data_IF_379480953594
#
_entry.id   IF_379480953594
#
_cell.length_a   1.000
_cell.length_b   1.000
_cell.length_c   1.000
_cell.angle_alpha   90.00
_cell.angle_beta   90.00
_cell.angle_gamma   90.00
#
_symmetry.space_group_name_H-M   'P 1'
#
loop_
_entity.id
_entity.type
_entity.pdbx_description
1 polymer ?
#
# COMPACT_ATOMS: atom_id res chain seq x y z
N UNK A 1 18.64 9.00 29.34
CA UNK A 1 19.17 9.78 29.68
C UNK A 1 19.60 9.27 30.80
N UNK A 2 20.73 9.62 31.18
CA UNK A 2 21.49 8.89 32.58
C UNK A 2 22.24 8.10 33.03
N UNK A 3 23.58 8.45 33.22
CA UNK A 3 24.41 6.91 33.50
C UNK A 3 24.65 5.94 32.60
N UNK A 4 25.81 5.76 31.51
CA UNK A 4 26.96 5.25 32.28
C UNK A 4 27.76 5.61 30.85
N UNK A 5 28.68 6.73 31.04
CA UNK A 5 30.36 7.60 30.82
C UNK A 5 31.43 5.79 30.83
N UNK A 6 30.97 4.89 29.92
CA UNK A 6 32.03 3.68 30.05
C UNK A 6 33.33 4.31 29.25
N UNK A 7 34.00 4.80 30.57
CA UNK A 7 35.77 5.07 29.73
C UNK A 7 36.56 4.49 28.61
N UNK A 8 36.29 5.42 27.70
CA UNK A 8 37.03 4.80 26.39
C UNK A 8 38.51 4.85 27.16
N UNK A 9 39.05 4.64 28.06
CA UNK A 9 40.42 4.67 28.47
C UNK A 9 40.47 3.43 28.28
N UNK A 10 40.22 2.03 27.80
CA UNK A 10 41.01 0.48 27.69
C UNK A 10 41.32 0.27 26.28
N UNK A 11 40.92 1.05 25.32
CA UNK A 11 41.24 0.62 23.83
C UNK A 11 42.50 1.50 23.13
N UNK A 12 43.09 2.82 23.88
CA UNK A 12 44.02 3.56 23.37
C UNK A 12 44.91 3.97 24.94
N UNK A 13 46.20 4.05 24.63
CA UNK A 13 47.02 4.00 25.25
C UNK A 13 47.60 2.79 26.76
N UNK A 14 48.17 2.04 26.31
CA UNK A 14 49.96 1.98 26.51
C UNK A 14 50.47 1.01 25.66
N UNK A 15 51.05 1.87 24.48
CA UNK A 15 52.05 1.52 23.84
C UNK A 15 53.42 1.65 25.13
N UNK A 16 53.74 0.79 25.44
CA UNK A 16 54.89 0.80 26.83
C UNK A 16 55.47 2.06 26.42
N UNK A 17 55.42 3.11 27.32
CA UNK A 17 56.43 4.05 27.95
C UNK A 17 57.55 3.27 28.17
N UNK A 18 58.70 3.01 27.14
CA UNK A 18 59.81 2.34 27.11
C UNK A 18 60.47 3.72 28.13
N UNK A 19 60.36 3.77 29.23
CA UNK A 19 60.69 4.85 30.19
C UNK A 19 62.23 4.22 31.22
N UNK A 20 62.26 2.91 30.30
CA UNK A 20 63.72 2.03 30.15
C UNK A 20 64.61 2.83 29.01
N UNK A 21 64.88 4.87 29.32
CA UNK A 21 66.07 5.19 29.16
C UNK A 21 66.99 4.24 28.62
N UNK A 22 67.40 3.40 27.93
CA UNK A 22 68.97 2.80 28.00
C UNK A 22 69.65 3.99 28.17
N UNK A 23 70.26 4.03 29.03
CA UNK A 23 71.33 5.38 29.42
C UNK A 23 72.19 4.56 28.88
N UNK A 24 72.55 5.26 27.30
CA UNK A 24 74.18 5.57 26.71
C UNK A 24 74.13 6.42 26.91
N UNK A 25 74.78 6.14 28.48
CA UNK A 25 76.30 7.02 28.45
C UNK A 25 77.84 6.80 28.02
N UNK A 26 77.48 7.86 26.69
CA UNK A 26 78.88 8.38 26.65
C UNK A 26 79.36 8.67 27.87
N UNK A 27 79.69 7.77 29.00
CA UNK A 27 80.49 8.40 29.46
C UNK A 27 82.00 8.49 28.97
N UNK A 28 82.39 9.28 28.16
CA UNK A 28 83.28 10.49 27.46
C UNK A 28 83.35 11.87 28.46
N UNK A 29 82.15 12.14 29.40
CA UNK A 29 82.09 13.26 29.79
C UNK A 29 82.94 13.13 30.91
N UNK A 30 84.39 14.16 30.57
CA UNK A 30 85.04 14.78 31.29
C UNK A 30 86.40 14.37 32.18
N UNK A 31 86.22 12.48 32.49
CA UNK A 31 86.94 11.78 33.45
C UNK A 31 88.25 11.35 32.53
N UNK A 32 87.90 10.04 32.19
CA UNK A 32 88.62 8.85 31.24
C UNK A 32 89.86 9.66 30.23
N UNK A 33 89.03 10.75 28.89
CA UNK A 33 89.72 10.88 27.99
C UNK A 33 90.71 11.71 28.87
N UNK A 34 90.00 12.88 29.64
CA UNK A 34 91.50 13.93 30.34
C UNK A 34 92.58 12.90 31.22
N UNK A 35 92.16 12.07 31.98
CA UNK A 35 93.36 11.28 32.09
C UNK A 35 94.14 10.71 31.52
N UNK A 36 93.48 9.77 30.13
CA UNK A 36 94.46 9.28 29.34
C UNK A 36 95.12 10.09 28.57
N UNK A 37 94.99 11.38 28.36
CA UNK A 37 95.61 12.49 27.13
C UNK A 37 96.91 12.99 28.56
N UNK A 38 96.26 13.44 29.43
CA UNK A 38 97.62 13.33 30.86
C UNK A 38 97.86 12.41 31.07
N UNK A 39 98.18 11.17 30.85
CA UNK A 39 98.91 10.07 31.40
C UNK A 39 99.92 9.89 30.00
N UNK A 40 98.96 10.29 28.36
CA UNK A 40 100.25 10.26 27.18
C UNK A 40 100.82 11.33 27.37
N UNK A 41 100.42 13.07 27.79
CA UNK A 41 101.41 13.71 27.86
C UNK A 41 102.47 13.07 28.89
N UNK A 42 102.27 12.84 30.11
CA UNK A 42 103.26 12.61 31.12
C UNK A 42 104.71 11.50 30.67
N UNK A 43 103.83 10.44 29.89
CA UNK A 43 104.73 9.57 29.66
C UNK A 43 105.60 10.12 28.22
N UNK A 44 105.13 11.09 27.23
CA UNK A 44 106.52 12.01 26.25
C UNK A 44 107.09 12.65 26.66
N UNK A 45 106.70 13.02 28.25
CA UNK A 45 107.61 14.24 29.14
C UNK A 45 108.71 13.90 29.55
N UNK A 46 108.47 12.49 29.95
CA UNK A 46 109.21 11.65 30.51
C UNK A 46 110.23 10.32 29.81
N UNK A 47 109.90 10.17 28.49
CA UNK A 47 110.75 9.76 27.29
C UNK A 47 111.56 11.02 26.49
N UNK A 48 111.44 12.58 26.49
CA UNK A 48 111.84 13.43 26.51
C UNK A 48 113.26 13.26 27.29
N UNK A 49 113.27 13.59 28.53
CA UNK A 49 113.89 13.25 29.94
C UNK A 49 114.78 12.11 29.65
N UNK A 50 114.72 11.19 28.97
CA UNK A 50 115.56 9.95 29.05
C UNK A 50 116.74 9.96 28.06
N UNK A 51 116.55 10.99 26.66
CA UNK A 51 117.28 11.41 25.39
C UNK A 51 118.03 12.25 26.04
N UNK A 52 117.85 13.10 26.83
CA UNK A 52 118.51 14.00 27.60
C UNK A 52 119.69 13.87 28.35
N UNK A 53 119.85 12.39 29.00
CA UNK A 53 120.51 12.14 30.35
C UNK A 53 121.81 11.12 30.02
N UNK A 54 123.15 11.44 30.68
CA UNK A 54 123.91 10.39 30.30
C UNK A 54 124.58 9.50 31.32
N UNK A 55 123.37 9.58 32.88
CA UNK A 55 123.08 8.69 34.09
C UNK A 55 122.71 7.81 33.77
N UNK A 56 123.43 6.50 33.56
CA UNK A 56 122.29 5.15 33.79
C UNK A 56 121.44 4.58 35.43
N UNK A 57 121.49 5.41 35.57
CA UNK A 57 120.86 4.97 37.07
C UNK A 57 119.55 5.94 37.10
N UNK A 58 119.75 7.06 36.38
CA UNK A 58 118.70 7.75 35.97
C UNK A 58 118.04 7.39 34.75
N UNK A 59 118.36 7.17 33.95
CA UNK A 59 117.73 6.41 32.70
C UNK A 59 116.62 5.27 33.53
N UNK A 60 117.14 4.25 33.92
CA UNK A 60 116.73 3.04 34.33
C UNK A 60 115.48 3.74 35.46
N UNK A 61 115.50 4.87 36.42
CA UNK A 61 114.47 5.45 37.20
C UNK A 61 113.33 5.81 36.14
N UNK A 62 114.07 6.76 35.00
CA UNK A 62 112.91 7.28 34.18
C UNK A 62 111.81 5.99 33.57
N UNK A 63 113.16 5.08 32.85
CA UNK A 63 112.38 4.13 32.23
C UNK A 63 111.33 3.28 32.92
N UNK A 64 111.76 2.54 34.92
CA UNK A 64 110.81 1.88 34.92
C UNK A 64 109.69 2.98 35.69
N UNK A 65 109.74 4.21 35.01
CA UNK A 65 108.17 5.51 35.73
C UNK A 65 107.37 5.07 34.45
N UNK A 66 108.08 5.51 33.08
CA UNK A 66 107.35 5.19 31.90
C UNK A 66 106.69 3.75 31.56
N UNK A 67 107.48 2.80 31.79
CA UNK A 67 106.71 1.43 32.17
C UNK A 67 105.61 1.05 33.00
N UNK A 68 105.53 2.05 34.09
CA UNK A 68 104.86 2.02 35.47
C UNK A 68 103.73 3.11 34.51
N UNK A 69 103.31 3.82 33.84
CA UNK A 69 102.60 5.05 32.99
C UNK A 69 101.92 4.12 32.14
N UNK A 70 102.56 3.49 31.24
CA UNK A 70 102.24 2.90 29.92
C UNK A 70 101.26 1.44 30.47
N UNK A 71 101.85 1.06 31.75
CA UNK A 71 100.89 -0.22 32.18
C UNK A 71 99.43 0.45 32.92
N UNK A 72 99.58 1.88 33.01
CA UNK A 72 98.16 2.15 33.86
C UNK A 72 97.64 2.82 32.32
N UNK A 73 97.92 3.02 31.29
CA UNK A 73 97.21 3.51 30.25
C UNK A 73 96.71 2.48 29.59
N UNK A 74 97.14 1.78 29.65
CA UNK A 74 96.57 0.04 29.10
C UNK A 74 95.24 -0.16 29.89
N UNK A 75 95.44 -0.46 31.07
CA UNK A 75 94.46 -0.26 31.90
C UNK A 75 93.68 0.51 31.92
N UNK A 76 93.35 1.75 31.38
CA UNK A 76 92.33 2.65 31.14
C UNK A 76 91.78 2.57 29.89
N UNK A 77 92.74 2.02 28.55
CA UNK A 77 92.37 1.69 27.39
C UNK A 77 91.47 0.01 27.30
N UNK A 78 91.95 -0.77 28.32
CA UNK A 78 91.11 -2.30 28.40
C UNK A 78 89.46 -1.90 29.11
N UNK A 79 89.55 -0.85 30.08
CA UNK A 79 88.24 -0.60 30.73
C UNK A 79 87.33 0.03 29.48
N UNK A 80 87.66 1.22 28.89
CA UNK A 80 87.06 1.53 27.89
C UNK A 80 86.56 0.97 26.93
N UNK A 81 87.24 -0.12 26.57
CA UNK A 81 86.94 -0.82 25.47
C UNK A 81 85.87 -2.11 26.30
N UNK A 82 85.94 -2.59 27.13
CA UNK A 82 84.82 -3.18 28.00
C UNK A 82 83.85 -2.33 28.06
N UNK A 83 83.83 -1.00 28.69
CA UNK A 83 82.49 -0.37 28.70
C UNK A 83 81.99 -0.32 27.01
N UNK A 84 82.59 -0.13 26.09
CA UNK A 84 82.04 0.28 24.58
C UNK A 84 81.27 -0.99 24.39
N UNK A 85 81.63 -2.18 24.92
CA UNK A 85 81.23 -3.70 24.61
C UNK A 85 80.11 -3.79 25.22
N UNK A 86 79.66 -3.47 26.20
CA UNK A 86 78.59 -3.64 27.43
C UNK A 86 77.18 -2.62 27.00
N UNK A 87 77.71 -1.64 26.22
CA UNK A 87 77.14 -0.55 25.59
C UNK A 87 76.44 -1.11 23.93
N UNK A 88 77.16 -1.82 23.51
CA UNK A 88 76.48 -2.38 22.16
C UNK A 88 75.80 -3.64 22.45
N UNK A 89 76.66 -4.33 23.74
CA UNK A 89 74.96 -5.52 24.19
C UNK A 89 73.71 -4.45 24.62
N UNK A 90 74.28 -3.72 24.83
CA UNK A 90 72.39 -3.39 25.55
C UNK A 90 71.76 -2.82 24.27
N UNK A 91 72.45 -1.90 23.23
CA UNK A 91 71.49 -1.39 22.09
C UNK A 91 71.09 -2.31 21.38
N UNK A 92 71.96 -3.73 21.57
CA UNK A 92 71.69 -5.33 20.87
C UNK A 92 70.35 -5.77 21.48
N UNK A 93 70.32 -5.97 22.58
CA UNK A 93 68.91 -5.88 23.25
C UNK A 93 67.36 -5.11 23.05
N UNK A 94 67.79 -3.71 23.42
CA UNK A 94 66.84 -3.00 23.15
C UNK A 94 66.00 -3.07 21.22
N UNK A 95 67.23 -3.27 20.58
CA UNK A 95 66.88 -3.64 19.35
C UNK A 95 66.03 -4.94 18.90
N UNK A 96 66.30 -5.79 19.96
CA UNK A 96 65.49 -7.32 19.76
C UNK A 96 64.33 -7.03 20.39
N UNK A 97 64.12 -6.24 21.40
CA UNK A 97 62.89 -6.02 22.00
C UNK A 97 61.62 -4.84 21.27
N UNK A 98 62.44 -4.38 20.94
CA UNK A 98 61.74 -2.93 19.95
C UNK A 98 61.09 -4.03 18.61
N UNK A 99 62.12 -4.83 17.97
CA UNK A 99 61.47 -5.83 16.88
C UNK A 99 60.56 -6.62 17.13
N UNK A 100 60.28 -7.14 18.34
CA UNK A 100 59.54 -8.24 18.74
C UNK A 100 58.01 -7.17 19.18
N UNK A 101 58.03 -6.00 19.76
CA UNK A 101 57.05 -5.00 19.74
C UNK A 101 56.44 -4.83 18.42
N UNK A 102 56.96 -5.04 17.74
CA UNK A 102 57.08 -4.58 16.24
C UNK A 102 55.77 -5.54 15.11
N UNK A 103 56.92 -6.80 15.66
CA UNK A 103 56.05 -8.10 15.27
C UNK A 103 54.75 -8.23 15.89
N UNK A 104 54.46 -8.30 17.06
CA UNK A 104 53.26 -8.09 17.79
C UNK A 104 52.42 -7.14 17.12
N UNK A 105 52.76 -5.50 17.25
CA UNK A 105 51.98 -4.94 16.70
C UNK A 105 51.21 -5.14 15.05
N UNK A 106 52.35 -5.61 14.54
CA UNK A 106 51.94 -6.03 12.88
C UNK A 106 50.62 -7.22 13.09
N UNK A 107 51.08 -8.45 13.60
CA UNK A 107 50.32 -9.49 13.68
C UNK A 107 48.78 -8.75 14.52
N UNK A 108 48.75 -8.30 15.20
CA UNK A 108 47.64 -7.37 15.56
C UNK A 108 46.76 -6.36 14.60
N UNK A 109 47.60 -5.69 13.63
CA UNK A 109 47.39 -4.65 12.75
C UNK A 109 46.53 -5.90 11.64
N UNK A 110 47.04 -6.77 11.55
CA UNK A 110 46.76 -7.86 10.17
C UNK A 110 45.44 -8.74 10.38
N UNK A 111 45.68 -9.23 12.12
CA UNK A 111 44.47 -9.38 12.32
C UNK A 111 43.03 -9.23 11.84
N UNK A 112 43.24 -7.50 12.31
CA UNK A 112 41.82 -6.40 12.10
C UNK A 112 41.79 -5.95 10.58
N UNK A 113 42.92 -6.57 9.56
CA UNK A 113 42.73 -6.11 8.45
C UNK A 113 40.97 -6.29 7.57
N UNK A 114 40.80 -7.20 7.79
CA UNK A 114 39.32 -7.85 7.69
C UNK A 114 37.92 -7.77 8.12
N UNK A 115 38.37 -6.84 9.32
CA UNK A 115 36.84 -6.07 10.31
C UNK A 115 36.46 -5.30 9.99
N UNK A 116 35.16 -5.78 9.08
CA UNK A 116 34.13 -4.55 8.18
C UNK A 116 33.22 -3.65 8.90
N UNK A 117 33.31 -3.86 10.28
CA UNK A 117 32.63 -2.94 11.30
C UNK A 117 33.34 -2.12 12.32
N UNK A 118 32.71 -1.32 13.05
CA UNK A 118 33.15 -0.46 14.41
C UNK A 118 32.82 -1.35 15.10
N UNK A 119 34.19 -1.59 16.24
CA UNK A 119 34.12 -2.85 17.19
C UNK A 119 32.51 -1.79 18.47
N UNK A 120 31.68 -2.43 18.11
CA UNK A 120 30.71 -2.61 18.98
C UNK A 120 30.64 -3.61 20.14
N UNK A 121 30.31 -3.98 21.29
CA UNK A 121 30.43 -5.03 21.59
C UNK A 121 29.50 -5.72 21.15
N UNK A 122 29.88 -7.43 21.53
CA UNK A 122 28.77 -8.23 20.67
C UNK A 122 27.54 -7.94 21.71
N UNK A 123 27.28 -7.28 23.01
CA UNK A 123 26.24 -7.14 24.07
C UNK A 123 25.57 -6.30 22.77
N UNK A 124 26.01 -4.83 22.44
CA UNK A 124 25.50 -4.23 21.73
C UNK A 124 25.17 -4.52 20.19
N UNK A 125 25.57 -5.49 19.61
CA UNK A 125 25.56 -5.90 17.95
C UNK A 125 23.71 -6.72 18.78
N UNK A 126 24.47 -7.44 19.40
CA UNK A 126 22.79 -8.42 19.77
C UNK A 126 21.75 -7.45 20.06
N UNK A 127 21.97 -6.14 20.58
CA UNK A 127 20.50 -5.25 20.54
C UNK A 127 20.43 -4.45 19.50
N UNK A 128 21.22 -4.30 18.59
CA UNK A 128 21.12 -3.38 17.42
C UNK A 128 20.42 -5.00 16.34
N UNK A 129 21.01 -5.92 16.02
CA UNK A 129 19.94 -6.78 15.83
C UNK A 129 18.31 -6.91 16.17
N UNK A 130 18.28 -7.03 17.23
CA UNK A 130 17.32 -7.07 17.85
C UNK A 130 16.03 -5.89 17.64
N UNK A 131 16.84 -4.58 17.36
CA UNK A 131 15.93 -3.60 16.71
C UNK A 131 15.58 -3.77 15.55
N UNK A 132 16.44 -3.98 14.69
CA UNK A 132 16.43 -4.57 13.08
C UNK A 132 15.17 -5.34 12.86
N UNK A 133 15.38 -6.73 13.68
CA UNK A 133 14.24 -7.69 13.44
C UNK A 133 12.66 -6.94 14.17
N UNK A 134 12.85 -5.99 15.52
CA UNK A 134 11.35 -5.24 15.98
C UNK A 134 10.66 -4.53 14.79
N UNK A 135 12.06 -3.92 13.65
CA UNK A 135 11.71 -2.94 12.75
C UNK A 135 10.87 -3.75 11.22
N UNK A 136 11.58 -4.56 11.47
CA UNK A 136 10.81 -5.53 10.00
C UNK A 136 9.54 -6.18 10.77
N UNK A 137 9.09 -6.54 12.01
CA UNK A 137 8.18 -7.34 12.54
C UNK A 137 7.14 -5.98 12.60
N UNK A 138 7.19 -4.50 13.02
CA UNK A 138 6.18 -3.59 12.89
C UNK A 138 5.99 -3.05 11.41
N UNK A 139 6.81 -3.36 10.32
CA UNK A 139 6.62 -2.84 9.09
C UNK A 139 6.04 -4.53 8.37
N UNK A 140 5.95 -5.44 9.19
CA UNK A 140 4.64 -6.15 8.66
C UNK A 140 3.40 -6.44 8.88
N UNK A 141 3.53 -5.74 10.27
CA UNK A 141 1.83 -5.46 11.16
C UNK A 141 1.70 -4.44 10.05
N UNK A 142 2.48 -3.40 9.72
CA UNK A 142 1.58 -1.97 9.44
C UNK A 142 1.28 -2.32 7.90
N UNK A 143 2.09 -3.70 6.99
CA UNK A 143 1.44 -4.06 5.77
C UNK A 143 0.34 -4.56 5.96
N UNK A 144 0.28 -5.75 6.60
CA UNK A 144 -0.89 -6.43 6.76
C UNK A 144 -1.93 -5.57 7.17
N UNK A 145 -2.20 -4.61 8.13
CA UNK A 145 -2.68 -3.45 8.29
C UNK A 145 -3.66 -3.00 7.08
N UNK A 146 -2.50 -2.50 6.42
CA UNK A 146 -2.91 -1.94 5.25
C UNK A 146 -3.76 -2.60 4.34
N UNK A 147 -3.44 -4.02 4.19
CA UNK A 147 -4.11 -4.47 3.14
C UNK A 147 -5.42 -5.22 3.86
N UNK A 148 -5.73 -5.28 5.37
CA UNK A 148 -6.99 -5.61 5.49
C UNK A 148 -7.72 -3.99 5.71
N UNK A 149 -7.34 -2.82 6.25
CA UNK A 149 -7.98 -1.87 5.89
C UNK A 149 -8.90 -1.59 4.39
N UNK A 150 -8.11 -2.00 3.27
CA UNK A 150 -8.26 -1.77 1.99
C UNK A 150 -8.94 -2.87 1.58
N UNK A 151 -9.40 -4.28 2.59
CA UNK A 151 -10.40 -4.87 2.51
C UNK A 151 -11.55 -4.75 3.08
N UNK A 152 -11.69 -3.37 4.29
CA UNK A 152 -13.02 -3.18 4.54
C UNK A 152 -13.68 -2.56 3.05
N UNK A 153 -14.75 -3.39 2.58
CA UNK A 153 -15.55 -2.89 1.61
C UNK A 153 -16.33 -1.44 1.76
N UNK A 154 -16.16 -0.39 1.07
CA UNK A 154 -16.97 0.91 1.29
C UNK A 154 -18.13 0.16 0.71
N UNK A 155 -19.16 0.80 1.32
CA UNK A 155 -20.62 0.55 0.65
C UNK A 155 -21.44 0.95 -0.73
N UNK A 156 -21.48 0.12 -1.38
CA UNK A 156 -21.90 0.32 -2.92
C UNK A 156 -23.37 0.94 -3.22
N UNK A 157 -22.93 2.54 -3.96
CA UNK A 157 -23.97 2.96 -3.57
C UNK A 157 -25.02 2.57 -5.19
N UNK A 158 -24.54 1.64 -6.03
CA UNK A 158 -25.47 1.14 -7.04
C UNK A 158 -26.65 0.15 -5.72
N UNK A 159 -27.70 0.30 -6.65
CA UNK A 159 -29.20 -0.47 -5.90
C UNK A 159 -29.22 -1.94 -7.21
N UNK A 160 -28.67 -3.03 -6.93
CA UNK A 160 -29.01 -4.33 -7.18
C UNK A 160 -27.64 -4.24 -8.26
N UNK A 161 -26.36 -3.93 -7.92
CA UNK A 161 -25.14 -3.65 -8.47
C UNK A 161 -24.93 -5.45 -8.97
N UNK A 162 -24.60 -6.18 -7.87
CA UNK A 162 -25.02 -7.78 -8.73
C UNK A 162 -25.81 -8.07 -9.39
N UNK A 163 -26.94 -7.55 -10.08
CA UNK A 163 -28.04 -8.17 -11.07
C UNK A 163 -28.68 -9.30 -10.66
N UNK A 164 -28.87 -9.54 -9.62
CA UNK A 164 -29.64 -10.32 -8.78
C UNK A 164 -31.36 -10.49 -8.95
N UNK A 165 -31.72 -9.24 -8.98
CA UNK A 165 -33.11 -9.06 -8.82
C UNK A 165 -33.43 -8.31 -10.15
N UNK A 166 -34.85 -9.49 -10.79
CA UNK A 166 -35.49 -9.31 -12.11
C UNK A 166 -36.85 -9.38 -11.98
N UNK A 167 -37.26 -8.38 -11.29
CA UNK A 167 -39.11 -8.17 -10.95
C UNK A 167 -39.65 -8.27 -11.99
N UNK A 168 -39.15 -7.28 -13.36
CA UNK A 168 -39.54 -7.02 -14.28
C UNK A 168 -39.90 -7.85 -15.19
N UNK A 169 -39.17 -9.18 -15.43
CA UNK A 169 -38.83 -10.16 -15.96
C UNK A 169 -37.60 -10.52 -16.42
N UNK A 170 -37.00 -11.46 -17.22
CA UNK A 170 -35.72 -11.90 -17.39
C UNK A 170 -34.69 -11.31 -18.58
N UNK A 171 -35.98 -10.84 -19.84
CA UNK A 171 -35.36 -10.50 -20.91
C UNK A 171 -35.91 -9.49 -21.45
N UNK A 172 -35.59 -8.90 -21.94
CA UNK A 172 -36.28 -7.43 -22.47
C UNK A 172 -35.10 -7.00 -23.65
N UNK A 173 -36.57 -6.28 -24.94
CA UNK A 173 -36.23 -6.20 -26.45
C UNK A 173 -37.22 -4.33 -26.53
N UNK A 174 -37.22 -3.94 -25.84
CA UNK A 174 -37.29 -2.40 -25.61
C UNK A 174 -36.76 -1.66 -24.53
N UNK A 175 -36.24 -0.30 -24.70
CA UNK A 175 -35.49 0.39 -24.17
C UNK A 175 -36.67 0.70 -22.90
N UNK A 176 -35.65 0.96 -21.40
CA UNK A 176 -36.14 1.07 -20.60
C UNK A 176 -35.56 0.33 -19.29
N UNK A 177 -36.30 0.19 -18.32
CA UNK A 177 -35.93 -0.94 -17.18
C UNK A 177 -35.77 -2.24 -16.99
N UNK A 178 -34.76 -2.60 -16.57
CA UNK A 178 -34.71 -4.27 -17.01
C UNK A 178 -34.36 -4.84 -15.68
N UNK A 179 -33.19 -5.66 -15.17
CA UNK A 179 -32.49 -5.99 -14.11
C UNK A 179 -33.16 -4.59 -13.05
N UNK A 180 -33.26 -4.92 -12.17
CA UNK A 180 -34.57 -3.64 -11.41
C UNK A 180 -33.29 -2.57 -10.86
N UNK A 181 -34.09 -1.56 -11.48
CA UNK A 181 -32.97 -0.24 -11.18
C UNK A 181 -32.27 0.36 -12.50
N UNK A 182 -31.69 -1.31 -13.31
CA UNK A 182 -30.74 -0.71 -14.77
C UNK A 182 -31.64 -0.40 -15.69
N UNK A 183 -31.33 0.70 -16.28
CA UNK A 183 -32.08 1.08 -17.37
C UNK A 183 -31.36 1.08 -18.55
N UNK A 184 -31.44 0.51 -19.76
CA UNK A 184 -31.04 0.81 -21.50
C UNK A 184 -31.62 1.61 -22.03
N UNK A 185 -30.94 1.72 -22.84
CA UNK A 185 -31.96 3.00 -24.57
C UNK A 185 -30.46 2.66 -25.46
N UNK A 186 -31.16 3.03 -26.30
CA UNK A 186 -30.44 2.47 -27.84
C UNK A 186 -31.57 3.81 -28.43
N UNK A 187 -30.25 4.43 -29.34
CA UNK A 187 -30.82 5.49 -30.47
C UNK A 187 -31.43 4.59 -31.52
N UNK A 188 -32.36 5.44 -31.89
CA UNK A 188 -33.76 5.57 -33.31
C UNK A 188 -34.54 3.82 -32.85
N UNK A 189 -34.68 3.16 -33.94
CA UNK A 189 -35.77 1.94 -33.78
C UNK A 189 -35.31 0.74 -33.70
N UNK A 190 -33.45 0.69 -33.59
CA UNK A 190 -33.43 -0.74 -33.38
C UNK A 190 -33.16 -0.91 -31.87
N UNK A 191 -33.82 -1.85 -31.39
CA UNK A 191 -33.78 -2.47 -29.91
C UNK A 191 -32.80 -3.72 -29.53
N UNK A 192 -31.63 -3.11 -28.46
CA UNK A 192 -30.67 -4.27 -27.84
C UNK A 192 -31.68 -4.75 -27.27
N UNK A 193 -30.96 -6.20 -26.85
CA UNK A 193 -31.71 -7.36 -26.02
C UNK A 193 -30.74 -7.47 -25.10
N UNK A 194 -31.65 -7.13 -23.85
CA UNK A 194 -30.96 -7.28 -22.17
C UNK A 194 -31.45 -8.70 -21.72
N UNK A 195 -30.52 -9.80 -21.15
CA UNK A 195 -31.32 -10.74 -20.69
C UNK A 195 -30.15 -11.21 -19.46
N UNK A 196 -30.92 -11.52 -18.28
CA UNK A 196 -30.03 -12.71 -17.20
C UNK A 196 -29.45 -13.55 -18.08
N UNK A 197 -28.14 -14.05 -17.71
CA UNK A 197 -27.40 -14.77 -17.70
C UNK A 197 -27.23 -16.04 -16.25
N UNK A 198 -27.23 -17.23 -17.03
CA UNK A 198 -27.50 -18.15 -16.33
C UNK A 198 -26.73 -18.52 -15.04
N UNK A 199 -25.20 -17.86 -15.27
CA UNK A 199 -24.48 -17.18 -14.06
C UNK A 199 -24.16 -16.11 -13.39
N UNK A 200 -25.18 -15.63 -12.99
CA UNK A 200 -25.14 -14.12 -12.70
C UNK A 200 -25.02 -13.14 -13.75
N UNK A 201 -25.50 -11.72 -13.44
CA UNK A 201 -25.06 -10.83 -14.31
C UNK A 201 -25.94 -10.14 -15.11
N UNK A 202 -25.45 -9.24 -16.17
CA UNK A 202 -26.52 -8.86 -17.00
C UNK A 202 -25.62 -9.60 -18.55
N UNK A 203 -26.09 -9.46 -19.60
CA UNK A 203 -26.06 -10.37 -20.60
C UNK A 203 -26.41 -9.18 -21.69
N UNK A 204 -25.99 -8.35 -22.37
CA UNK A 204 -26.82 -7.45 -23.69
C UNK A 204 -26.11 -8.18 -24.96
N UNK A 205 -27.06 -8.42 -25.72
CA UNK A 205 -26.71 -8.83 -27.12
C UNK A 205 -27.16 -7.75 -27.73
N UNK A 206 -25.81 -7.39 -28.89
CA UNK A 206 -25.51 -6.28 -29.69
C UNK A 206 -26.02 -6.75 -31.00
N UNK A 207 -26.78 -6.24 -31.53
CA UNK A 207 -27.82 -5.91 -32.29
C UNK A 207 -27.61 -4.75 -33.73
N UNK A 208 -26.74 -3.62 -33.43
CA UNK A 208 -26.87 -2.67 -33.77
C UNK A 208 -25.73 -2.12 -33.03
N UNK A 209 -25.00 -0.87 -34.34
CA UNK A 209 -24.44 -0.04 -34.29
C UNK A 209 -24.41 1.43 -33.45
N UNK A 210 -25.52 1.37 -33.29
CA UNK A 210 -26.42 2.70 -32.53
C UNK A 210 -26.17 3.27 -31.41
N UNK A 211 -25.94 4.33 -31.12
CA UNK A 211 -25.62 4.75 -29.18
C UNK A 211 -26.51 3.64 -28.61
N UNK A 212 -25.66 3.16 -27.57
CA UNK A 212 -26.56 2.29 -26.65
C UNK A 212 -25.81 2.94 -25.22
N UNK A 213 -26.96 2.88 -24.22
CA UNK A 213 -26.81 3.40 -22.82
C UNK A 213 -27.35 2.21 -22.19
N UNK A 214 -26.01 1.81 -20.94
CA UNK A 214 -26.67 0.81 -19.99
C UNK A 214 -26.62 1.45 -18.61
N UNK A 215 -27.60 2.19 -17.55
CA UNK A 215 -26.97 2.95 -16.66
C UNK A 215 -28.28 2.66 -15.76
N UNK A 216 -27.96 3.27 -14.41
CA UNK A 216 -28.47 3.36 -13.04
C UNK A 216 -28.69 4.81 -12.74
N UNK A 217 -29.81 5.59 -12.56
CA UNK A 217 -29.72 6.90 -11.91
C UNK A 217 -29.91 6.66 -10.66
N UNK A 218 -29.03 7.32 -9.86
CA UNK A 218 -28.86 7.61 -8.04
C UNK A 218 -29.34 8.96 -7.87
N UNK A 219 -29.98 8.47 -6.97
CA UNK A 219 -31.03 10.00 -6.37
C UNK A 219 -30.22 10.10 -4.86
N UNK A 220 -29.76 11.61 -4.82
CA UNK A 220 -28.80 12.06 -3.79
C UNK A 220 -30.11 12.59 -3.26
N UNK A 221 -30.25 12.80 -1.83
CA UNK A 221 -30.96 13.45 -0.73
C UNK A 221 -29.58 14.35 -0.58
N UNK A 222 -30.08 16.08 0.16
CA UNK A 222 -29.15 16.81 0.58
C UNK A 222 -27.97 15.98 0.88
N UNK A 223 -27.72 15.36 2.21
CA UNK A 223 -26.43 15.10 2.92
C UNK A 223 -26.13 13.88 2.24
N UNK A 224 -26.00 13.14 1.41
CA UNK A 224 -25.21 12.20 -0.06
C UNK A 224 -24.88 13.74 -0.71
N UNK A 225 -25.78 14.53 -1.11
CA UNK A 225 -25.26 15.50 -2.09
C UNK A 225 -24.15 16.54 -0.98
N UNK A 226 -23.76 16.83 -0.44
CA UNK A 226 -22.95 17.08 0.91
C UNK A 226 -21.19 15.72 1.23
N UNK A 227 -21.78 14.94 1.11
CA UNK A 227 -20.88 14.00 1.36
C UNK A 227 -19.96 13.80 -0.50
N UNK A 228 -20.69 13.40 -1.70
CA UNK A 228 -20.20 13.15 -2.82
C UNK A 228 -19.79 14.68 -3.73
N UNK A 229 -20.04 15.70 -3.50
CA UNK A 229 -19.77 17.06 -4.09
C UNK A 229 -18.07 17.05 -3.74
N UNK A 230 -17.11 17.41 -4.71
CA UNK A 230 -16.12 17.90 -5.19
C UNK A 230 -15.23 16.20 -4.08
N UNK A 231 -15.89 14.93 -3.88
CA UNK A 231 -15.58 14.09 -3.48
C UNK A 231 -15.15 12.79 -5.08
N UNK A 232 -14.16 12.22 -5.00
CA UNK A 232 -13.99 10.99 -6.05
C UNK A 232 -14.77 10.28 -5.58
N UNK A 233 -15.79 9.69 -6.23
CA UNK A 233 -15.88 8.41 -6.79
C UNK A 233 -15.26 6.94 -7.06
N UNK A 234 -15.01 5.64 -6.89
CA UNK A 234 -14.42 4.91 -7.46
C UNK A 234 -15.91 3.91 -8.29
N UNK A 235 -15.83 3.89 -9.28
CA UNK A 235 -16.69 2.69 -10.26
C UNK A 235 -15.83 1.09 -10.75
N UNK A 236 -16.47 0.30 -9.76
CA UNK A 236 -15.68 -0.71 -10.98
C UNK A 236 -16.72 -1.76 -10.95
N UNK A 237 -16.29 -2.55 -11.81
CA UNK A 237 -17.69 -3.95 -12.47
C UNK A 237 -16.76 -5.01 -13.26
N UNK A 238 -16.78 -5.91 -13.74
CA UNK A 238 -16.23 -7.39 -14.57
C UNK A 238 -16.87 -6.89 -15.61
N UNK A 239 -16.40 -6.88 -17.04
CA UNK A 239 -16.56 -7.06 -18.09
C UNK A 239 -16.24 -8.52 -19.04
N UNK A 240 -17.29 -9.00 -19.56
CA UNK A 240 -16.76 -9.88 -20.63
C UNK A 240 -17.36 -9.54 -21.97
N UNK A 241 -17.10 -10.20 -22.97
CA UNK A 241 -16.86 -9.98 -24.61
C UNK A 241 -17.12 -11.37 -25.27
N UNK A 242 -17.74 -11.37 -26.48
CA UNK A 242 -17.32 -12.72 -27.19
C UNK A 242 -16.24 -12.48 -27.63
N UNK A 243 -15.37 -13.46 -28.19
CA UNK A 243 -14.21 -13.77 -28.84
C UNK A 243 -14.48 -12.64 -30.03
N UNK A 244 -13.11 -12.20 -30.22
CA UNK A 244 -13.14 -10.91 -31.62
C UNK A 244 -13.93 -9.72 -31.66
N UNK A 245 -14.63 -9.35 -30.31
CA UNK A 245 -14.92 -8.38 -30.37
C UNK A 245 -14.16 -7.36 -29.52
N UNK A 246 -13.61 -6.38 -30.04
CA UNK A 246 -13.57 -4.67 -28.86
C UNK A 246 -13.71 -4.10 -29.18
N UNK A 247 -14.39 -3.66 -27.94
CA UNK A 247 -15.57 -2.09 -27.64
C UNK A 247 -14.66 -1.32 -26.92
N UNK A 248 -15.19 -0.29 -27.23
CA UNK A 248 -14.11 0.78 -26.31
C UNK A 248 -15.54 1.78 -25.04
N UNK A 249 -16.07 1.37 -24.82
CA UNK A 249 -17.35 1.71 -23.78
C UNK A 249 -16.74 3.06 -23.02
N UNK A 250 -17.69 3.77 -23.10
CA UNK A 250 -17.90 5.26 -21.84
C UNK A 250 -18.65 4.51 -21.03
N UNK A 251 -17.50 4.97 -19.77
CA UNK A 251 -18.27 5.41 -18.37
C UNK A 251 -18.16 6.75 -18.44
N UNK A 252 -19.61 7.05 -18.07
CA UNK A 252 -20.14 8.44 -17.82
C UNK A 252 -20.21 8.73 -16.09
N UNK A 253 -20.53 9.82 -15.85
CA UNK A 253 -21.02 10.17 -14.68
C UNK A 253 -21.76 11.79 -15.14
N UNK A 254 -23.08 11.89 -14.90
CA UNK A 254 -24.09 13.43 -15.08
C UNK A 254 -25.11 13.67 -14.47
N UNK A 255 -25.51 14.46 -14.49
CA UNK A 255 -26.62 15.38 -13.80
C UNK A 255 -27.00 16.40 -14.95
N UNK A 256 -28.64 16.13 -14.82
CA UNK A 256 -29.76 16.59 -15.55
C UNK A 256 -29.32 18.12 -15.96
N UNK A 257 -29.36 18.80 -14.56
CA UNK A 257 -29.55 20.47 -14.57
C UNK A 257 -28.08 21.02 -15.38
N UNK A 258 -27.05 20.40 -14.95
CA UNK A 258 -25.86 20.99 -15.76
C UNK A 258 -25.32 19.94 -16.89
N UNK A 259 -25.38 20.57 -18.07
CA UNK A 259 -24.83 19.81 -19.25
C UNK A 259 -23.21 20.14 -19.45
N UNK A 260 -22.70 20.49 -18.31
CA UNK A 260 -21.20 20.71 -18.29
C UNK A 260 -19.92 20.02 -17.42
N UNK A 261 -20.53 19.53 -16.65
CA UNK A 261 -19.52 18.20 -15.76
C UNK A 261 -19.66 16.77 -16.48
N UNK A 262 -19.81 16.93 -17.30
CA UNK A 262 -19.91 15.36 -17.58
C UNK A 262 -18.44 14.90 -17.81
N UNK A 263 -18.34 13.79 -16.92
CA UNK A 263 -16.74 13.29 -16.45
C UNK A 263 -16.96 11.74 -17.06
N UNK A 264 -15.83 11.49 -18.46
CA UNK A 264 -16.18 10.16 -19.36
C UNK A 264 -14.48 9.47 -19.11
N UNK A 265 -14.89 8.54 -19.03
CA UNK A 265 -13.47 7.82 -19.27
C UNK A 265 -13.96 6.47 -20.49
N UNK A 266 -13.07 6.30 -21.31
CA UNK A 266 -13.53 5.21 -22.36
C UNK A 266 -12.35 4.32 -22.10
N UNK A 267 -12.79 3.10 -21.81
CA UNK A 267 -11.98 2.13 -21.43
C UNK A 267 -12.17 0.78 -23.11
N UNK A 268 -10.92 0.13 -23.68
CA UNK A 268 -11.29 -1.32 -23.66
C UNK A 268 -11.38 -2.34 -23.35
N UNK A 269 -12.58 -3.23 -23.72
CA UNK A 269 -12.87 -4.31 -23.81
C UNK A 269 -12.58 -5.41 -24.04
N UNK A 270 -11.89 -6.85 -23.45
CA UNK A 270 -11.17 -7.66 -24.19
C UNK A 270 -12.18 -9.47 -24.03
N UNK A 271 -11.68 -10.04 -24.67
CA UNK A 271 -12.70 -11.15 -24.71
C UNK A 271 -12.40 -12.12 -23.18
N UNK A 272 -12.26 -11.60 -22.23
CA UNK A 272 -11.59 -12.52 -20.95
C UNK A 272 -12.47 -11.44 -20.24
N UNK A 273 -12.68 -12.17 -19.02
CA UNK A 273 -13.30 -11.39 -17.91
C UNK A 273 -12.49 -10.42 -17.36
N UNK A 274 -12.57 -9.87 -17.06
CA UNK A 274 -11.58 -8.20 -17.11
C UNK A 274 -12.19 -7.24 -15.36
N UNK A 275 -11.51 -6.82 -15.26
CA UNK A 275 -11.95 -5.99 -13.97
C UNK A 275 -12.00 -4.49 -14.39
N UNK A 276 -13.18 -3.62 -14.39
CA UNK A 276 -13.00 -2.35 -14.94
C UNK A 276 -12.80 -1.30 -13.75
N UNK A 277 -11.75 -0.60 -13.67
CA UNK A 277 -12.48 0.28 -12.86
C UNK A 277 -11.49 2.10 -12.90
N UNK A 278 -12.44 2.73 -12.45
CA UNK A 278 -12.51 4.34 -13.21
C UNK A 278 -12.61 4.99 -11.92
N UNK A 279 -12.10 6.23 -11.63
CA UNK A 279 -11.90 6.95 -10.36
C UNK A 279 -12.62 8.00 -11.27
N UNK A 280 -13.06 8.88 -10.93
CA UNK A 280 -14.07 9.89 -11.31
C UNK A 280 -14.05 10.80 -10.05
N UNK A 281 -13.77 12.46 -10.00
CA UNK A 281 -13.85 13.37 -8.98
C UNK A 281 -15.47 14.06 -9.37
N UNK A 282 -16.12 13.95 -8.80
CA UNK A 282 -17.66 14.25 -8.95
C UNK A 282 -17.06 15.85 -8.76
N UNK A 283 -18.19 16.78 -9.27
CA UNK A 283 -18.19 18.27 -9.53
C UNK A 283 -19.16 18.39 -8.09
N UNK A 284 -19.30 19.88 -8.17
CA UNK A 284 -20.39 20.63 -7.36
C UNK A 284 -21.50 19.37 -7.76
N UNK A 285 -22.16 19.11 -6.92
CA UNK A 285 -23.55 18.66 -6.50
C UNK A 285 -25.06 19.55 -6.36
N UNK A 286 -25.01 20.64 -5.76
CA UNK A 286 -25.53 21.54 -5.43
C UNK A 286 -27.23 21.63 -5.57
N UNK A 287 -27.34 21.27 -6.72
CA UNK A 287 -29.03 21.36 -7.69
C UNK A 287 -29.72 19.66 -7.08
N UNK A 288 -31.15 20.03 -7.66
CA UNK A 288 -32.08 19.10 -6.88
C UNK A 288 -32.17 18.50 -7.82
N UNK A 289 -31.04 17.22 -8.50
CA UNK A 289 -31.11 16.61 -9.57
C UNK A 289 -30.94 14.83 -9.05
N UNK A 290 -30.87 14.06 -10.04
CA UNK A 290 -30.32 12.68 -9.63
C UNK A 290 -28.68 12.53 -10.06
N UNK A 291 -28.39 12.03 -10.04
CA UNK A 291 -27.10 11.26 -10.68
C UNK A 291 -27.23 9.87 -11.82
N UNK A 292 -27.00 10.51 -12.79
CA UNK A 292 -26.76 9.10 -13.88
C UNK A 292 -25.13 8.94 -14.02
N UNK A 293 -25.28 7.35 -13.76
CA UNK A 293 -23.93 6.56 -13.65
C UNK A 293 -24.19 5.38 -15.15
N UNK A 294 -23.84 5.69 -16.59
CA UNK A 294 -23.52 5.07 -17.34
C UNK A 294 -21.94 4.09 -16.75
N UNK A 295 -22.47 2.89 -16.71
CA UNK A 295 -21.49 1.87 -16.55
C UNK A 295 -20.46 1.27 -18.45
N UNK A 296 -21.64 1.47 -19.29
CA UNK A 296 -21.84 1.38 -20.82
C UNK A 296 -22.48 1.94 -21.65
N UNK A 297 -21.51 2.74 -22.58
CA UNK A 297 -22.18 3.59 -23.63
C UNK A 297 -20.95 3.74 -24.95
N UNK A 298 -21.69 3.39 -25.98
CA UNK A 298 -21.50 3.30 -27.24
C UNK A 298 -21.96 4.60 -28.27
N UNK A 299 -20.95 5.42 -28.99
CA UNK A 299 -20.88 6.47 -29.31
C UNK A 299 -20.96 5.90 -30.53
N UNK A 300 -21.24 7.08 -31.83
CA UNK A 300 -21.80 7.04 -32.97
C UNK A 300 -20.11 7.01 -34.20
N UNK A 301 -19.18 6.93 -33.48
CA UNK A 301 -17.79 7.29 -34.02
C UNK A 301 -16.98 5.78 -33.75
N UNK A 302 -17.58 5.02 -32.79
CA UNK A 302 -17.37 3.67 -32.04
C UNK A 302 -18.12 2.27 -32.54
N UNK A 303 -18.53 2.53 -33.98
CA UNK A 303 -19.21 1.51 -34.33
C UNK A 303 -18.60 0.26 -34.68
N UNK A 304 -19.62 -0.86 -33.97
CA UNK A 304 -19.11 -2.35 -34.55
C UNK A 304 -19.37 -2.81 -36.05
N UNK A 305 -18.71 -3.72 -36.53
CA UNK A 305 -19.19 -4.23 -37.58
C UNK A 305 -19.99 -5.67 -36.93
N UNK A 306 -21.47 -5.25 -36.70
CA UNK A 306 -22.16 -6.33 -35.78
C UNK A 306 -22.28 -7.45 -36.75
N UNK A 307 -21.59 -8.62 -36.59
CA UNK A 307 -21.98 -9.83 -36.91
C UNK A 307 -23.06 -10.07 -36.00
N UNK A 308 -23.54 -11.63 -36.65
CA UNK A 308 -24.60 -12.34 -35.66
C UNK A 308 -23.91 -12.58 -34.50
N UNK A 309 -24.60 -12.61 -33.26
CA UNK A 309 -24.47 -13.11 -31.57
C UNK A 309 -23.30 -12.82 -30.67
N UNK A 310 -22.93 -11.34 -31.08
CA UNK A 310 -21.94 -10.71 -30.14
C UNK A 310 -22.93 -10.36 -29.04
N UNK A 311 -22.04 -10.48 -27.86
CA UNK A 311 -22.69 -10.17 -26.69
C UNK A 311 -21.00 -9.35 -25.51
N UNK A 312 -22.22 -8.90 -24.74
CA UNK A 312 -21.50 -7.57 -23.22
C UNK A 312 -22.26 -8.01 -22.17
N UNK A 313 -21.09 -8.71 -21.25
CA UNK A 313 -21.67 -9.36 -19.83
C UNK A 313 -21.07 -8.45 -19.02
N UNK A 314 -21.65 -8.11 -18.18
CA UNK A 314 -21.57 -7.19 -16.69
C UNK A 314 -22.23 -8.01 -15.39
N UNK A 315 -21.09 -8.04 -14.74
CA UNK A 315 -21.04 -8.55 -13.38
C UNK A 315 -20.63 -7.88 -12.12
N UNK A 316 -21.50 -7.46 -10.69
CA UNK A 316 -20.87 -7.17 -9.90
C UNK A 316 -20.29 -5.85 -10.17
N UNK A 317 -21.32 -4.70 -10.43
CA UNK A 317 -20.82 -3.18 -10.60
C UNK A 317 -20.78 -2.50 -9.13
N UNK A 318 -20.01 -2.17 -9.14
CA UNK A 318 -19.81 -1.26 -7.50
C UNK A 318 -19.58 0.55 -7.89
N UNK A 319 -20.50 1.22 -7.23
CA UNK A 319 -19.80 3.02 -7.10
C UNK A 319 -19.84 3.15 -5.40
N UNK A 320 -18.83 3.63 -5.58
CA UNK A 320 -18.01 3.64 -4.15
C UNK A 320 -17.39 5.04 -3.67
N UNK A 321 -17.56 5.40 -2.88
CA UNK A 321 -16.36 6.87 -2.25
C UNK A 321 -15.25 6.26 -2.21
N UNK A 322 -14.12 7.10 -2.81
CA UNK A 322 -12.80 7.34 -2.56
C UNK A 322 -12.02 7.20 -4.08
N UNK A 323 -10.87 6.87 -3.74
CA UNK A 323 -9.58 6.65 -5.00
C UNK A 323 -9.46 5.20 -5.75
N UNK A 324 -9.94 4.68 -4.60
CA UNK A 324 -9.30 2.84 -4.69
C UNK A 324 -10.71 1.84 -4.89
N UNK A 325 -10.60 0.88 -5.67
CA UNK A 325 -11.90 -0.05 -5.76
C UNK A 325 -11.28 -1.03 -4.73
N UNK A 326 -12.80 -1.04 -4.02
CA UNK A 326 -12.86 -1.96 -3.07
C UNK A 326 -13.46 -3.43 -3.21
N UNK A 327 -13.32 -4.68 -3.17
CA UNK A 327 -13.76 -5.81 -3.56
C UNK A 327 -15.38 -5.61 -3.36
N UNK A 328 -16.41 -6.46 -4.45
CA UNK A 328 -17.83 -6.26 -4.39
C UNK A 328 -18.16 -7.25 -3.36
N UNK A 329 -18.75 -6.56 -2.46
CA UNK A 329 -19.86 -7.71 -1.10
C UNK A 329 -21.01 -7.72 -1.76
N UNK A 330 -21.62 -8.66 -1.95
CA UNK A 330 -23.19 -8.26 -2.36
C UNK A 330 -24.03 -8.45 -0.88
N UNK A 331 -24.87 -7.58 -1.14
CA UNK A 331 -25.60 -7.49 -0.15
C UNK A 331 -26.60 -8.64 -0.21
N UNK A 332 -27.18 -9.28 0.96
CA UNK A 332 -28.34 -10.11 1.10
C UNK A 332 -29.49 -10.39 0.24
N UNK A 333 -29.70 -11.26 -0.41
CA UNK A 333 -30.73 -11.24 -1.69
C UNK A 333 -31.88 -10.04 -1.12
N UNK A 334 -32.76 -10.50 0.23
CA UNK A 334 -33.82 -9.86 1.11
C UNK A 334 -33.33 -8.36 1.22
N UNK A 335 -32.14 -8.31 1.38
CA UNK A 335 -31.94 -6.14 1.43
C UNK A 335 -31.98 -5.75 0.35
N UNK A 336 -31.06 -6.69 -0.79
CA UNK A 336 -31.22 -5.74 -2.15
C UNK A 336 -32.83 -6.05 -2.96
N UNK A 337 -33.58 -7.01 -2.74
CA UNK A 337 -35.13 -7.02 -3.21
C UNK A 337 -36.02 -5.70 -2.22
N UNK A 338 -35.81 -5.63 -1.24
CA UNK A 338 -36.76 -4.80 -0.83
C UNK A 338 -35.99 -3.30 -0.81
N UNK A 339 -34.56 -3.06 -1.22
CA UNK A 339 -33.98 -1.48 -2.16
C UNK A 339 -34.43 -1.60 -3.35
N UNK A 340 -34.97 -2.86 -4.33
CA UNK A 340 -35.31 -2.71 -5.74
C UNK A 340 -36.81 -2.28 -5.43
N UNK A 341 -37.65 -2.88 -4.66
CA UNK A 341 -39.29 -2.89 -4.15
C UNK A 341 -39.62 -1.71 -3.78
N UNK A 342 -38.63 -0.76 -2.88
CA UNK A 342 -38.58 0.73 -3.24
C UNK A 342 -39.54 1.59 -4.41
N UNK A 343 -38.76 1.34 -6.01
CA UNK A 343 -39.22 1.45 -7.38
C UNK A 343 -39.67 0.94 -7.96
N UNK A 344 -40.15 -0.35 -7.91
CA UNK A 344 -41.15 -1.36 -8.68
C UNK A 344 -41.16 -2.41 -7.64
N UNK A 345 -42.59 -3.22 -7.71
CA UNK A 345 -43.10 -3.80 -7.18
C UNK A 345 -44.41 -4.80 -8.33
N UNK A 346 -44.34 -5.80 -8.45
CA UNK A 346 -45.37 -6.65 -9.08
C UNK A 346 -45.47 -7.53 -8.43
N UNK A 347 -47.01 -7.90 -8.10
CA UNK A 347 -47.42 -8.84 -6.98
C UNK A 347 -48.96 -8.98 -7.07
N UNK A 348 -49.71 -10.06 -6.83
CA UNK A 348 -51.37 -10.27 -6.46
C UNK A 348 -51.28 -10.59 -5.16
N UNK A 349 -52.58 -10.45 -4.99
CA UNK A 349 -53.93 -11.10 -3.89
C UNK A 349 -54.82 -11.51 -4.52
N UNK A 350 -55.56 -12.18 -3.69
CA UNK A 350 -56.84 -12.73 -4.04
C UNK A 350 -57.62 -12.50 -2.68
N UNK A 351 -58.81 -12.26 -2.95
CA UNK A 351 -60.16 -11.78 -2.15
C UNK A 351 -61.50 -12.74 -2.34
N UNK A 352 -62.17 -12.62 -1.19
CA UNK A 352 -63.51 -13.52 -1.00
C UNK A 352 -64.70 -12.88 -0.79
N UNK A 353 -65.49 -12.29 -1.07
CA UNK A 353 -66.63 -11.02 -1.22
C UNK A 353 -67.70 -12.16 -0.15
N UNK A 354 -67.80 -11.99 0.81
CA UNK A 354 -68.30 -12.55 1.89
C UNK A 354 -70.30 -11.87 1.71
N UNK A 355 -70.31 -10.91 1.20
CA UNK A 355 -71.90 -9.73 0.79
C UNK A 355 -71.67 -9.06 -0.53
N UNK A 356 -72.67 -9.55 -1.04
CA UNK A 356 -72.72 -8.70 -2.45
C UNK A 356 -72.22 -7.21 -2.06
N UNK A 357 -71.62 -6.47 -2.89
CA UNK A 357 -71.78 -5.08 -2.77
C UNK A 357 -72.75 -4.35 -3.26
N UNK A 358 -73.24 -3.24 -2.61
CA UNK A 358 -74.34 -2.78 -3.48
C UNK A 358 -74.30 -1.40 -4.05
N UNK A 359 -73.18 -0.54 -3.50
CA UNK A 359 -72.58 0.68 -3.94
C UNK A 359 -71.61 1.10 -3.91
N UNK A 360 -70.70 0.89 -2.70
CA UNK A 360 -69.10 1.22 -2.91
C UNK A 360 -68.61 0.16 -2.10
N UNK A 361 -67.54 -0.17 -2.56
CA UNK A 361 -66.09 -0.77 -1.71
C UNK A 361 -65.07 -0.15 -1.98
N UNK A 362 -63.89 -0.45 -0.46
CA UNK A 362 -63.00 0.04 -0.53
C UNK A 362 -62.02 -0.78 0.29
N UNK A 363 -60.57 -1.32 -0.15
CA UNK A 363 -59.76 -2.34 0.40
C UNK A 363 -57.98 -1.78 0.41
N UNK A 364 -57.71 -2.10 1.38
CA UNK A 364 -56.09 -1.27 1.06
C UNK A 364 -55.29 -2.16 1.26
N UNK A 365 -54.28 -2.32 0.91
CA UNK A 365 -53.19 -2.87 0.76
C UNK A 365 -51.67 -2.57 1.50
N UNK A 366 -51.25 -2.31 2.62
CA UNK A 366 -49.73 -1.94 2.78
C UNK A 366 -48.69 -2.20 2.16
N UNK A 367 -47.95 -1.06 1.23
CA UNK A 367 -46.86 -1.65 0.74
C UNK A 367 -45.53 -1.44 1.25
N UNK A 368 -45.11 -2.58 1.91
CA UNK A 368 -43.54 -2.64 2.00
C UNK A 368 -42.49 -3.50 1.18
N UNK A 369 -41.31 -2.84 0.88
CA UNK A 369 -41.21 -1.44 1.60
C UNK A 369 -42.01 -0.27 0.88
N UNK A 370 -41.73 1.06 1.50
CA UNK A 370 -42.67 2.49 1.23
C UNK A 370 -41.80 2.56 -0.21
N UNK A 371 -43.01 2.63 -1.02
CA UNK A 371 -42.60 3.52 -2.63
C UNK A 371 -42.09 4.44 -2.20
N UNK A 372 -40.67 5.12 -3.02
CA UNK A 372 -39.80 6.51 -3.24
C UNK A 372 -40.95 7.47 -3.70
N UNK A 373 -41.42 7.48 -4.32
CA UNK A 373 -42.33 7.98 -4.61
C UNK A 373 -43.89 7.73 -5.06
N UNK A 374 -45.07 8.62 -5.47
CA UNK A 374 -46.26 7.81 -6.01
C UNK A 374 -46.00 7.25 -7.03
N UNK A 375 -45.75 5.94 -7.23
CA UNK A 375 -45.92 5.10 -8.12
C UNK A 375 -47.17 5.66 -9.07
N UNK A 376 -46.58 5.28 -10.80
CA UNK A 376 -47.50 4.86 -11.34
C UNK A 376 -48.03 3.07 -10.97
N UNK A 377 -49.50 3.31 -11.48
CA UNK A 377 -50.13 2.11 -11.13
C UNK A 377 -50.74 1.21 -12.17
N UNK A 378 -50.20 0.24 -12.42
CA UNK A 378 -50.53 -1.00 -13.45
C UNK A 378 -51.70 -2.16 -13.06
N UNK A 379 -52.80 -1.84 -13.29
CA UNK A 379 -53.42 -2.94 -12.00
C UNK A 379 -54.80 -3.53 -12.80
N UNK A 380 -55.17 -5.24 -12.43
CA UNK A 380 -56.11 -5.58 -13.29
C UNK A 380 -56.87 -6.53 -12.28
N UNK A 381 -58.23 -6.84 -12.13
CA UNK A 381 -58.54 -7.52 -11.66
C UNK A 381 -59.89 -8.59 -12.29
N UNK A 382 -60.00 -9.51 -12.10
CA UNK A 382 -60.60 -10.58 -12.23
C UNK A 382 -61.33 -11.90 -11.57
N UNK A 383 -62.62 -12.41 -11.94
CA UNK A 383 -63.24 -13.27 -11.29
C UNK A 383 -62.46 -14.47 -11.15
N UNK A 384 -61.97 -15.22 -10.16
CA UNK A 384 -61.07 -16.61 -10.40
C UNK A 384 -62.20 -17.55 -10.68
N UNK A 385 -63.56 -17.88 -10.82
CA UNK A 385 -64.41 -18.74 -11.36
C UNK A 385 -64.46 -18.55 -12.82
N UNK A 386 -64.53 -17.81 -13.47
CA UNK A 386 -64.42 -17.57 -14.79
C UNK A 386 -63.49 -17.14 -15.50
N UNK A 387 -61.93 -16.68 -14.97
CA UNK A 387 -61.10 -16.58 -15.30
C UNK A 387 -60.82 -15.24 -16.46
N UNK A 388 -61.80 -15.19 -17.21
CA UNK A 388 -62.12 -14.09 -18.21
C UNK A 388 -62.43 -12.80 -18.25
N UNK A 389 -63.58 -12.31 -17.04
CA UNK A 389 -63.76 -11.05 -17.07
C UNK A 389 -63.13 -10.28 -15.96
N UNK A 390 -62.65 -9.39 -17.34
CA UNK A 390 -61.97 -8.37 -17.31
C UNK A 390 -62.97 -7.31 -15.82
N UNK A 391 -62.57 -6.44 -14.80
CA UNK A 391 -63.34 -5.60 -14.26
C UNK A 391 -63.42 -4.33 -14.55
N UNK A 392 -63.93 -3.71 -15.50
CA UNK A 392 -63.06 -2.50 -16.10
C UNK A 392 -63.47 -1.17 -15.07
N UNK A 393 -64.56 -1.55 -14.07
CA UNK A 393 -64.64 0.00 -13.44
C UNK A 393 -63.95 0.27 -11.79
N UNK A 394 -62.96 -0.73 -12.03
CA UNK A 394 -61.85 -0.69 -10.50
C UNK A 394 -61.01 0.80 -10.75
N UNK A 395 -61.10 1.34 -9.77
CA UNK A 395 -60.13 2.70 -9.36
C UNK A 395 -58.92 2.24 -8.65
N UNK A 396 -57.97 2.58 -8.71
CA UNK A 396 -56.84 2.35 -8.24
C UNK A 396 -55.85 3.52 -7.97
N UNK A 397 -55.23 3.45 -6.58
CA UNK A 397 -55.11 4.72 -5.95
C UNK A 397 -53.70 4.61 -5.02
N UNK A 398 -52.74 5.26 -4.63
CA UNK A 398 -51.61 4.66 -3.83
C UNK A 398 -51.53 6.27 -2.86
N UNK A 399 -51.79 6.38 -1.49
CA UNK A 399 -51.98 7.22 -0.86
C UNK A 399 -50.62 7.61 0.04
N UNK A 400 -49.90 8.33 -0.52
CA UNK A 400 -48.49 8.67 0.48
C UNK A 400 -47.29 7.61 0.06
N UNK A 401 -47.61 6.77 -1.02
CA UNK A 401 -46.31 5.36 -1.37
C UNK A 401 -46.48 4.38 -0.30
N UNK A 402 -47.75 4.36 0.32
CA UNK A 402 -47.68 3.50 1.59
C UNK A 402 -48.37 2.11 1.32
N UNK A 403 -49.47 2.70 0.56
CA UNK A 403 -50.93 1.30 0.86
C UNK A 403 -51.65 2.21 -0.46
N UNK A 404 -52.07 1.13 -1.16
CA UNK A 404 -52.48 0.64 -2.43
C UNK A 404 -54.13 0.49 -2.17
N UNK A 405 -54.61 1.65 -2.20
CA UNK A 405 -56.33 1.82 -2.13
C UNK A 405 -57.01 1.38 -3.38
N UNK A 406 -58.06 -0.02 -3.83
CA UNK A 406 -58.64 -0.22 -4.44
C UNK A 406 -59.68 -0.24 -4.74
N UNK A 407 -60.96 0.43 -5.32
CA UNK A 407 -62.19 0.79 -4.75
C UNK A 407 -62.85 0.44 -6.07
N UNK A 408 -64.68 0.69 -5.80
CA UNK A 408 -65.38 0.96 -6.93
C UNK A 408 -66.58 1.66 -6.81
N UNK A 409 -67.29 2.37 -7.71
CA UNK A 409 -68.81 3.16 -7.32
C UNK A 409 -69.69 2.92 -8.09
N UNK A 410 -69.54 0.95 -8.17
CA UNK A 410 -70.85 0.47 -8.76
C UNK A 410 -70.68 -0.69 -8.37
N UNK A 411 -71.90 -1.68 -8.45
CA UNK A 411 -71.72 -2.48 -7.96
C UNK A 411 -71.23 -3.91 -8.63
N UNK A 412 -70.38 -4.53 -8.53
CA UNK A 412 -69.20 -4.91 -9.27
C UNK A 412 -69.07 -6.70 -8.52
N UNK A 413 -69.32 -6.87 -7.23
CA UNK A 413 -69.00 -7.95 -6.15
C UNK A 413 -69.73 -9.33 -6.10
N UNK A 414 -69.56 -10.41 -6.52
CA UNK A 414 -70.63 -10.79 -6.37
C UNK A 414 -69.99 -11.44 -4.66
N UNK A 415 -71.61 -12.29 -4.02
CA UNK A 415 -71.13 -12.63 -2.44
C UNK A 415 -70.45 -14.46 -3.13
N UNK A 416 -69.76 -14.53 -2.56
CA UNK A 416 -68.88 -16.08 -2.32
C UNK A 416 -67.92 -15.74 -3.66
N UNK A 417 -67.73 -14.82 -4.26
CA UNK A 417 -66.96 -15.04 -5.38
C UNK A 417 -65.58 -14.49 -5.19
N UNK A 418 -64.42 -15.10 -5.46
CA UNK A 418 -63.25 -14.95 -5.42
C UNK A 418 -62.52 -14.30 -6.42
N UNK A 419 -61.80 -13.42 -6.32
CA UNK A 419 -61.65 -12.37 -7.05
C UNK A 419 -59.56 -11.93 -7.05
N UNK A 420 -59.34 -12.06 -8.00
CA UNK A 420 -57.61 -11.86 -8.26
C UNK A 420 -56.98 -11.16 -8.15
N UNK A 421 -56.36 -10.03 -8.05
CA UNK A 421 -55.63 -8.62 -8.49
C UNK A 421 -54.26 -8.72 -9.03
N UNK A 422 -53.82 -8.47 -9.99
CA UNK A 422 -52.40 -8.19 -10.11
C UNK A 422 -52.17 -7.02 -10.42
N UNK A 423 -50.89 -6.59 -9.71
CA UNK A 423 -50.49 -5.02 -9.75
C UNK A 423 -48.96 -5.10 -9.61
N UNK A 424 -48.76 -3.65 -10.47
CA UNK A 424 -47.25 -3.50 -10.67
C UNK A 424 -47.53 -2.36 -9.90
N UNK A 425 -46.42 -1.75 -9.41
CA UNK A 425 -46.05 -0.06 -9.08
C UNK A 425 -45.14 0.60 -9.40
N UNK A 426 -45.04 1.42 -10.57
CA UNK A 426 -43.60 1.80 -10.88
C UNK A 426 -43.61 3.24 -10.17
N UNK A 427 -42.28 3.18 -9.31
CA UNK A 427 -41.86 4.70 -8.95
C UNK A 427 -39.93 5.24 -9.81
N UNK A 428 -39.97 4.19 -10.61
CA UNK A 428 -38.48 4.64 -11.12
C UNK A 428 -38.49 6.41 -11.90
N UNK A 429 -37.49 6.45 -12.26
CA UNK A 429 -37.31 8.15 -12.92
C UNK A 429 -36.86 7.53 -14.66
N UNK A 430 -38.18 8.08 -15.06
CA UNK A 430 -37.67 7.82 -16.44
C UNK A 430 -36.96 9.11 -17.27
#
# INVERSE_FOLDING_TARGET
MADEKVKVSSLVTVAPKTTDKVLITTTDDSGQLQTRNALVSDIRNLAASLEDSEDKAINVKIANKIVKKVTDLAGEVDTSFETVNQNFTNVNNAISKNRDNITTANENMTAHEEDTDLHVTAEKQQKWDGYDQSIKDVKEIADNNTTQLKDLANLNLFINGGFSVWQRGTSFSTNGYTADRWMYDVEGDDKGKIVRHANGGVQIKLISNKRFWFMQRIELNQELKNIFSNSTVTLSFYVTTSAGVKISPYIRVWSPSRNANIFLKSYEAKATRQLIECQITLGDLSSDDWLGIDIFRIEEDNKFTVGDDLYIRFENAKLELGTKATPFVPRPYGEELALCQRYYISDSFSFRESVPTTTVWDKFIPIRPYMRIVPTINASMYNTNDQNTLLDNIKFSVYRGNNLNFWSDIQMLEAGVQYSVYYSLDAEIY
#
